data_IF_358402519720
#
_entry.id   IF_358402519720
#
_cell.length_a   1.000
_cell.length_b   1.000
_cell.length_c   1.000
_cell.angle_alpha   90.00
_cell.angle_beta   90.00
_cell.angle_gamma   90.00
#
_symmetry.space_group_name_H-M   'P 1'
#
loop_
_entity.id
_entity.type
_entity.pdbx_description
1 polymer ?
#
# COMPACT_ATOMS: atom_id res chain seq x y z
N UNK A 1 -1.23 -39.32 33.50
CA UNK A 1 -1.49 -37.93 33.13
C UNK A 1 -0.30 -37.73 31.84
N UNK A 2 -1.52 -37.10 30.87
CA UNK A 2 -1.03 -36.97 29.44
C UNK A 2 -0.52 -35.98 29.50
N UNK A 3 1.04 -35.82 28.86
CA UNK A 3 1.53 -33.89 28.63
C UNK A 3 1.54 -33.98 27.44
N UNK A 4 1.06 -32.65 27.42
CA UNK A 4 0.61 -31.60 26.64
C UNK A 4 1.63 -31.41 25.63
N UNK A 5 1.84 -31.65 24.95
CA UNK A 5 3.34 -31.23 23.33
C UNK A 5 3.07 -29.50 23.72
N UNK A 6 4.92 -29.14 23.83
CA UNK A 6 4.95 -28.16 23.44
C UNK A 6 3.88 -27.62 21.96
N UNK A 7 3.84 -25.72 22.21
CA UNK A 7 3.12 -25.32 21.03
C UNK A 7 3.93 -25.19 19.52
N UNK A 8 4.00 -25.93 18.81
CA UNK A 8 4.87 -25.89 17.22
C UNK A 8 4.79 -23.97 17.46
N UNK A 9 6.28 -23.36 17.03
CA UNK A 9 6.63 -22.63 16.38
C UNK A 9 5.78 -22.48 15.00
N UNK A 10 5.27 -21.39 15.08
CA UNK A 10 4.06 -22.15 13.34
C UNK A 10 5.41 -21.17 12.34
N UNK A 11 5.80 -20.07 12.28
CA UNK A 11 6.75 -19.19 11.53
C UNK A 11 8.15 -19.04 12.19
N UNK A 12 9.35 -19.25 11.62
CA UNK A 12 10.41 -18.68 11.74
C UNK A 12 10.72 -17.12 11.98
N UNK A 13 11.19 -16.61 12.72
CA UNK A 13 11.38 -14.93 13.33
C UNK A 13 12.14 -14.33 11.59
N UNK A 14 11.20 -14.08 11.16
CA UNK A 14 11.67 -12.89 10.31
C UNK A 14 12.37 -11.64 10.40
N UNK A 15 13.89 -11.74 10.01
CA UNK A 15 14.57 -10.68 10.54
C UNK A 15 13.89 -9.28 9.17
N UNK A 16 13.37 -8.63 10.26
CA UNK A 16 13.07 -7.11 9.84
C UNK A 16 14.84 -6.46 9.78
N UNK A 17 14.66 -6.00 8.54
CA UNK A 17 16.06 -5.57 8.46
C UNK A 17 16.56 -4.25 9.40
N UNK A 18 18.04 -4.40 8.91
CA UNK A 18 18.26 -3.28 9.87
C UNK A 18 18.30 -1.70 9.03
N UNK A 19 17.90 -1.15 10.44
CA UNK A 19 17.40 -0.07 10.39
C UNK A 19 18.39 1.08 9.35
N UNK A 20 18.26 1.11 7.88
CA UNK A 20 18.44 2.05 6.84
C UNK A 20 17.47 2.74 6.91
N UNK A 21 18.57 4.18 7.18
CA UNK A 21 18.00 5.70 7.55
C UNK A 21 17.22 6.53 6.08
N UNK A 22 17.86 5.61 5.33
CA UNK A 22 17.08 6.06 3.91
C UNK A 22 16.00 5.68 3.66
N UNK A 23 14.95 6.52 3.12
CA UNK A 23 13.71 6.20 2.57
C UNK A 23 13.73 6.65 1.18
N UNK A 24 13.54 5.23 0.57
CA UNK A 24 13.93 5.15 -0.91
C UNK A 24 12.90 6.33 -1.58
N UNK A 25 13.53 7.60 -2.68
CA UNK A 25 12.82 8.65 -3.10
C UNK A 25 11.56 7.62 -4.20
N UNK A 26 10.74 8.29 -4.45
CA UNK A 26 9.97 8.24 -5.88
C UNK A 26 10.55 7.54 -7.28
N UNK A 27 11.35 8.09 -7.13
CA UNK A 27 11.90 7.97 -8.83
C UNK A 27 12.97 6.35 -8.21
N UNK A 28 13.37 6.13 -7.45
CA UNK A 28 13.73 4.91 -7.58
C UNK A 28 12.80 3.65 -7.40
N UNK A 29 11.78 4.12 -6.24
CA UNK A 29 10.70 3.10 -6.57
C UNK A 29 10.19 2.99 -7.90
N UNK A 30 9.61 4.17 -8.65
CA UNK A 30 9.29 4.14 -9.80
C UNK A 30 10.17 3.14 -11.02
N UNK A 31 11.16 3.55 -11.17
CA UNK A 31 12.41 2.55 -11.71
C UNK A 31 12.75 0.99 -10.92
N UNK A 32 12.29 0.59 -9.57
CA UNK A 32 12.10 -0.53 -9.34
C UNK A 32 10.70 -1.18 -10.13
N UNK A 33 9.77 -0.06 -10.12
CA UNK A 33 8.56 -1.02 -10.46
C UNK A 33 8.45 -1.31 -12.55
N UNK A 34 9.46 -0.36 -12.95
CA UNK A 34 9.63 -1.22 -13.81
C UNK A 34 10.81 -1.97 -14.25
N UNK A 35 11.07 -2.55 -13.30
CA UNK A 35 12.34 -3.73 -13.26
C UNK A 35 11.11 -5.42 -13.59
N UNK A 36 10.40 -4.83 -11.78
CA UNK A 36 9.57 -6.15 -11.48
C UNK A 36 8.83 -6.35 -11.44
N UNK A 37 7.77 -5.28 -12.06
CA UNK A 37 6.24 -5.57 -12.27
C UNK A 37 5.90 -6.48 -13.89
N UNK A 38 4.97 -7.11 -13.93
CA UNK A 38 4.77 -8.29 -14.59
C UNK A 38 4.44 -7.19 -15.71
N UNK A 39 4.53 -8.03 -17.30
CA UNK A 39 4.24 -7.61 -18.23
C UNK A 39 2.46 -7.05 -18.48
N UNK A 40 2.43 -6.02 -18.62
CA UNK A 40 1.01 -5.69 -18.72
C UNK A 40 0.48 -5.04 -17.50
N UNK A 41 1.34 -4.80 -15.96
CA UNK A 41 1.03 -4.23 -15.17
C UNK A 41 1.31 -2.58 -15.28
N UNK A 42 0.51 -2.03 -14.84
CA UNK A 42 -0.21 -0.48 -14.89
C UNK A 42 0.77 0.12 -13.81
N UNK A 43 2.10 0.66 -14.40
CA UNK A 43 3.26 1.52 -13.89
C UNK A 43 2.37 3.01 -12.81
N UNK A 44 2.97 3.28 -12.32
CA UNK A 44 2.85 5.07 -11.32
C UNK A 44 3.15 5.57 -12.66
N UNK A 45 4.17 5.72 -13.63
CA UNK A 45 5.27 6.18 -14.57
C UNK A 45 4.21 6.70 -15.58
N UNK A 46 4.42 7.36 -15.83
CA UNK A 46 3.16 7.69 -17.12
C UNK A 46 1.72 7.50 -16.87
N UNK A 47 0.90 7.00 -15.48
CA UNK A 47 0.37 7.05 -15.36
C UNK A 47 -1.43 7.91 -15.25
N UNK A 48 -1.70 8.04 -16.71
CA UNK A 48 -2.94 8.26 -17.02
C UNK A 48 -2.94 9.68 -17.16
N UNK A 49 -4.47 10.80 -17.41
CA UNK A 49 -4.35 12.12 -17.85
C UNK A 49 -4.85 12.97 -15.98
N UNK A 50 -4.01 14.00 -15.45
CA UNK A 50 -4.25 14.19 -14.66
C UNK A 50 -5.28 15.95 -15.18
N UNK A 51 -7.14 16.04 -14.74
CA UNK A 51 -7.83 16.77 -15.19
C UNK A 51 -6.74 18.63 -14.77
N UNK A 52 -6.02 18.20 -13.71
CA UNK A 52 -5.02 19.60 -13.11
C UNK A 52 -3.65 18.92 -13.16
N UNK A 53 -3.03 19.68 -13.70
CA UNK A 53 -1.32 19.43 -13.48
C UNK A 53 -0.63 19.64 -12.28
N UNK A 54 0.03 18.45 -11.61
CA UNK A 54 0.09 18.47 -10.16
C UNK A 54 2.00 18.57 -10.39
N UNK A 55 2.68 18.71 -9.68
CA UNK A 55 4.48 18.38 -9.34
C UNK A 55 4.23 17.12 -8.85
N UNK A 56 5.35 16.32 -9.54
CA UNK A 56 5.44 14.85 -8.42
C UNK A 56 6.45 15.45 -7.13
N UNK A 57 5.67 14.57 -6.24
CA UNK A 57 6.19 13.64 -4.78
C UNK A 57 7.53 13.53 -4.42
N UNK A 58 7.87 13.62 -4.12
CA UNK A 58 9.43 13.28 -3.59
C UNK A 58 9.40 11.88 -2.86
N UNK A 59 8.37 11.47 -2.58
CA UNK A 59 8.63 9.80 -2.28
C UNK A 59 7.83 9.43 -2.22
N UNK A 60 6.12 9.81 -2.53
CA UNK A 60 4.74 8.90 -2.78
C UNK A 60 4.65 8.98 -4.60
N UNK A 61 4.39 8.09 -4.86
CA UNK A 61 4.14 7.52 -6.64
C UNK A 61 2.74 8.21 -6.79
N UNK A 62 2.19 8.21 -8.30
CA UNK A 62 0.72 8.95 -8.17
C UNK A 62 -0.07 8.71 -7.38
N UNK A 63 -0.19 7.01 -7.75
CA UNK A 63 -1.26 5.96 -7.16
C UNK A 63 -1.11 6.10 -5.50
N UNK A 64 -0.01 6.16 -4.78
CA UNK A 64 -0.18 6.45 -3.30
C UNK A 64 -0.27 7.86 -2.98
N UNK A 65 -0.85 8.62 -3.46
CA UNK A 65 -1.41 9.75 -3.17
C UNK A 65 -2.66 10.07 -3.92
N UNK A 66 -3.11 9.19 -4.75
CA UNK A 66 -4.38 8.91 -4.84
C UNK A 66 -5.27 7.90 -3.82
N UNK A 67 -4.35 7.01 -3.35
CA UNK A 67 -4.76 6.10 -2.14
C UNK A 67 -4.87 7.30 -1.47
N UNK A 68 -3.96 8.27 -0.74
CA UNK A 68 -3.97 8.72 0.17
C UNK A 68 -5.76 9.70 0.16
N UNK A 69 -5.88 10.58 -0.86
CA UNK A 69 -7.03 11.29 -1.02
C UNK A 69 -8.08 11.00 -0.82
N UNK A 70 -8.07 9.74 -1.72
CA UNK A 70 -9.80 8.59 -1.03
C UNK A 70 -9.83 8.42 0.28
N UNK A 71 -8.22 7.50 0.97
CA UNK A 71 -8.53 7.29 2.57
C UNK A 71 -9.05 8.48 3.11
N UNK A 72 -8.74 9.73 2.97
CA UNK A 72 -8.87 10.73 3.87
C UNK A 72 -10.08 11.83 3.21
N UNK A 73 -10.76 11.33 2.28
CA UNK A 73 -11.89 12.30 1.71
C UNK A 73 -13.32 11.88 2.42
N UNK A 74 -13.84 12.92 2.91
CA UNK A 74 -15.37 12.71 3.61
C UNK A 74 -16.28 11.87 2.76
N UNK A 75 -16.32 11.39 1.48
CA UNK A 75 -17.31 10.39 0.92
C UNK A 75 -16.70 9.19 1.49
N UNK A 76 -15.37 8.49 1.55
CA UNK A 76 -14.71 7.36 2.17
C UNK A 76 -14.90 7.28 3.64
N UNK A 77 -14.96 8.20 4.42
CA UNK A 77 -15.42 8.31 6.35
C UNK A 77 -16.47 8.12 6.43
N UNK A 78 -17.76 8.57 5.13
CA UNK A 78 -18.88 7.89 5.44
C UNK A 78 -19.84 6.56 4.97
N UNK A 79 -18.37 5.85 4.34
CA UNK A 79 -18.70 4.66 4.28
C UNK A 79 -18.63 3.74 5.75
N UNK A 80 -17.71 4.29 6.76
CA UNK A 80 -17.52 3.14 8.02
C UNK A 80 -19.06 3.20 8.45
N UNK A 81 -20.12 4.31 8.29
CA UNK A 81 -21.67 3.94 8.54
C UNK A 81 -22.43 3.36 8.03
N UNK A 82 -22.10 3.26 6.88
CA UNK A 82 -23.24 2.12 5.92
C UNK A 82 -22.48 0.98 5.85
N UNK A 83 -23.73 0.27 6.05
CA UNK A 83 -23.70 -1.60 5.63
C UNK A 83 -23.58 -1.54 4.17
N UNK A 84 -23.20 -2.55 3.76
CA UNK A 84 -22.87 -3.46 2.93
C UNK A 84 -24.13 -4.81 2.74
N UNK A 85 -25.21 -4.15 1.66
CA UNK A 85 -26.23 -5.47 1.65
C UNK A 85 -27.21 -5.66 2.81
N UNK A 86 -26.48 -5.46 3.90
CA UNK A 86 -27.87 -5.56 5.34
C UNK A 86 -27.51 -4.60 5.96
N UNK A 87 -28.60 -4.30 6.54
CA UNK A 87 -28.47 -2.90 7.55
C UNK A 87 -28.50 -3.61 8.85
N UNK A 88 -27.14 -3.37 9.36
CA UNK A 88 -27.18 -3.10 11.21
C UNK A 88 -28.62 -2.90 11.67
N UNK A 89 -29.38 -3.76 12.82
CA UNK A 89 -30.54 -3.48 13.39
C UNK A 89 -30.51 -1.99 14.17
#
# INVERSE_FOLDING_TARGET
MSSVPPPALAHAPLAVGTASRDLPERAEREDREHLHLAPGATRSTGAGNRAIVESPDRFRTCFERDLDRIQHSKAFRRLAGKCQVFVAP
#
